data_IF_359308426989
#
_entry.id   IF_359308426989
#
_cell.length_a   1.000
_cell.length_b   1.000
_cell.length_c   1.000
_cell.angle_alpha   90.00
_cell.angle_beta   90.00
_cell.angle_gamma   90.00
#
_symmetry.space_group_name_H-M   'P 1'
#
loop_
_entity.id
_entity.type
_entity.pdbx_description
1 polymer ?
#
# COMPACT_ATOMS: atom_id res chain seq x y z
N UNK A 1 -26.77 76.47 12.26
CA UNK A 1 -27.98 75.66 12.75
C UNK A 1 -28.83 75.15 11.89
N UNK A 2 -27.59 73.52 12.21
CA UNK A 2 -28.86 72.26 11.70
C UNK A 2 -29.20 72.02 10.32
N UNK A 3 -28.76 71.33 9.17
CA UNK A 3 -29.11 70.00 9.01
C UNK A 3 -28.58 69.55 7.32
N UNK A 4 -27.69 68.13 7.94
CA UNK A 4 -28.16 66.87 7.13
C UNK A 4 -27.34 66.70 5.66
N UNK A 5 -26.44 66.67 5.89
CA UNK A 5 -25.79 65.61 4.59
C UNK A 5 -26.26 64.33 4.84
N UNK A 6 -26.83 63.51 4.18
CA UNK A 6 -27.03 62.66 4.05
C UNK A 6 -26.29 61.54 2.78
N UNK A 7 -25.40 60.53 3.71
CA UNK A 7 -24.14 59.77 2.99
C UNK A 7 -25.05 58.23 2.82
N UNK A 8 -25.35 58.47 1.53
CA UNK A 8 -25.80 56.74 1.11
C UNK A 8 -24.85 55.90 0.75
N UNK A 9 -24.54 54.85 1.36
CA UNK A 9 -23.37 53.55 1.53
C UNK A 9 -24.13 52.80 0.78
N UNK A 10 -23.59 53.26 -0.67
CA UNK A 10 -24.11 51.83 -1.01
C UNK A 10 -23.35 50.71 -0.35
N UNK A 11 -23.84 49.63 -0.32
CA UNK A 11 -23.50 48.40 0.34
C UNK A 11 -23.86 47.22 -0.47
N UNK A 12 -22.54 46.95 -1.56
CA UNK A 12 -22.87 45.96 -2.32
C UNK A 12 -22.22 44.82 -1.99
N UNK A 13 -23.37 44.11 -1.46
CA UNK A 13 -23.39 42.85 -0.78
C UNK A 13 -23.05 41.92 -2.54
N UNK A 14 -21.42 41.86 -1.94
CA UNK A 14 -20.90 40.60 -2.88
C UNK A 14 -21.55 39.35 -2.48
N UNK A 15 -22.75 38.74 -3.03
CA UNK A 15 -22.81 37.50 -2.90
C UNK A 15 -21.86 36.77 -3.36
N UNK A 16 -20.77 36.38 -2.52
CA UNK A 16 -19.95 35.25 -2.79
C UNK A 16 -20.30 34.05 -2.73
N UNK A 17 -19.95 33.26 -4.09
CA UNK A 17 -20.24 31.92 -4.55
C UNK A 17 -19.85 31.12 -2.80
N UNK A 18 -20.80 30.78 -2.03
CA UNK A 18 -20.30 29.92 -0.91
C UNK A 18 -19.96 28.37 -2.05
N UNK A 19 -18.52 27.97 -2.32
CA UNK A 19 -18.07 26.71 -2.55
C UNK A 19 -18.65 25.98 -1.64
N UNK A 20 -19.78 25.50 -1.28
CA UNK A 20 -19.76 24.29 -0.86
C UNK A 20 -19.68 22.60 -2.20
N UNK A 21 -18.42 22.59 -1.89
CA UNK A 21 -17.82 22.22 -3.24
C UNK A 21 -18.80 20.25 -2.51
N UNK A 22 -19.50 20.20 -2.65
CA UNK A 22 -20.10 18.69 -2.71
C UNK A 22 -19.43 17.96 -3.54
N UNK A 23 -18.36 17.36 -2.86
CA UNK A 23 -17.65 16.13 -3.97
C UNK A 23 -18.63 14.98 -4.36
N UNK A 24 -19.14 15.43 -5.46
CA UNK A 24 -20.53 14.17 -6.16
C UNK A 24 -19.28 13.10 -6.05
N UNK A 25 -19.62 11.96 -5.72
CA UNK A 25 -18.60 10.78 -6.05
C UNK A 25 -18.44 10.92 -7.29
N UNK A 26 -17.14 11.04 -7.95
CA UNK A 26 -16.77 10.66 -9.24
C UNK A 26 -16.72 9.53 -9.37
N UNK A 27 -17.52 8.63 -10.01
CA UNK A 27 -17.05 7.20 -10.02
C UNK A 27 -15.98 6.78 -11.11
N UNK A 28 -15.31 6.28 -10.98
CA UNK A 28 -14.39 5.91 -11.99
C UNK A 28 -14.17 4.04 -12.27
N UNK A 29 -15.40 3.60 -12.72
CA UNK A 29 -16.21 2.52 -12.73
C UNK A 29 -16.32 1.57 -11.93
N UNK A 30 -16.83 0.48 -12.29
CA UNK A 30 -17.17 -0.70 -11.79
C UNK A 30 -15.90 -1.49 -10.52
N UNK A 31 -15.90 -1.89 -9.63
CA UNK A 31 -14.99 -2.74 -8.90
C UNK A 31 -15.10 -4.10 -9.64
N UNK A 32 -14.57 -4.85 -9.73
CA UNK A 32 -14.75 -6.29 -10.42
C UNK A 32 -13.92 -7.61 -9.40
N UNK A 33 -14.20 -8.46 -9.36
CA UNK A 33 -13.36 -9.63 -8.06
C UNK A 33 -12.26 -9.69 -8.94
N UNK A 34 -11.95 -9.66 -10.18
CA UNK A 34 -10.23 -9.91 -10.63
C UNK A 34 -9.61 -8.22 -10.90
N UNK A 35 -10.27 -7.57 -10.18
CA UNK A 35 -9.45 -6.31 -10.54
C UNK A 35 -8.21 -6.38 -9.32
N UNK A 36 -6.56 -5.67 -9.58
CA UNK A 36 -5.72 -6.27 -9.10
C UNK A 36 -5.64 -5.89 -7.46
N UNK A 37 -6.38 -4.89 -6.68
CA UNK A 37 -6.58 -4.90 -5.60
C UNK A 37 -7.10 -6.11 -4.78
N UNK A 38 -8.28 -6.51 -5.41
CA UNK A 38 -8.62 -7.77 -4.84
C UNK A 38 -7.44 -9.10 -5.18
N UNK A 39 -6.86 -9.35 -6.20
CA UNK A 39 -5.76 -10.00 -6.03
C UNK A 39 -4.45 -10.02 -5.16
N UNK A 40 -4.51 -8.45 -5.04
CA UNK A 40 -3.42 -8.04 -3.55
C UNK A 40 -3.99 -8.83 -2.13
N UNK A 41 -5.57 -8.47 -2.32
CA UNK A 41 -6.04 -9.18 -1.10
C UNK A 41 -6.88 -9.94 -0.82
N UNK A 42 -6.43 -11.00 -1.30
CA UNK A 42 -7.21 -12.21 -1.63
C UNK A 42 -8.38 -12.11 -0.11
N UNK A 43 -8.62 -11.85 0.51
CA UNK A 43 -9.06 -12.42 1.80
C UNK A 43 -9.97 -11.33 1.76
N UNK A 44 -9.70 -10.11 0.85
CA UNK A 44 -10.70 -8.57 0.61
C UNK A 44 -11.74 -9.59 -0.19
N UNK A 45 -11.39 -10.29 -1.29
CA UNK A 45 -12.27 -10.57 -2.35
C UNK A 45 -13.41 -11.27 -1.86
N UNK A 46 -12.91 -12.38 -0.81
CA UNK A 46 -14.11 -13.63 -0.14
C UNK A 46 -14.94 -12.38 0.60
N UNK A 47 -14.27 -11.78 1.11
CA UNK A 47 -15.38 -10.99 2.01
C UNK A 47 -16.12 -9.83 1.31
N UNK A 48 -15.58 -9.49 0.38
CA UNK A 48 -16.21 -8.15 -0.74
C UNK A 48 -17.52 -8.98 -1.64
N UNK A 49 -17.52 -10.32 -2.33
CA UNK A 49 -17.92 -10.95 -2.89
C UNK A 49 -18.40 -11.86 -3.08
N UNK A 50 -18.16 -12.46 -2.26
CA UNK A 50 -18.59 -14.02 -1.72
C UNK A 50 -19.43 -14.49 -0.15
N UNK A 51 -19.07 -13.81 0.73
CA UNK A 51 -19.75 -14.01 1.93
C UNK A 51 -20.93 -13.21 2.03
N UNK A 52 -22.25 -13.83 2.41
CA UNK A 52 -23.39 -13.55 2.70
C UNK A 52 -23.99 -12.62 3.34
N UNK A 53 -23.04 -11.91 3.95
CA UNK A 53 -23.48 -11.10 4.99
C UNK A 53 -23.17 -9.42 4.56
N UNK A 54 -22.08 -9.54 3.20
CA UNK A 54 -21.83 -8.25 3.10
C UNK A 54 -21.74 -8.21 1.58
N UNK A 55 -22.35 -9.59 0.89
CA UNK A 55 -23.13 -9.37 -0.67
C UNK A 55 -24.31 -8.77 -0.53
N UNK A 56 -25.40 -9.15 0.91
CA UNK A 56 -26.34 -8.28 0.96
C UNK A 56 -26.56 -7.02 1.83
N UNK A 57 -25.39 -6.79 2.18
CA UNK A 57 -25.09 -5.03 2.59
C UNK A 57 -25.92 -3.98 2.00
N UNK A 58 -26.45 -2.77 2.41
CA UNK A 58 -27.01 -1.79 1.86
C UNK A 58 -25.88 -0.70 1.58
N UNK A 59 -24.82 -1.10 2.29
CA UNK A 59 -23.69 -0.13 1.83
C UNK A 59 -22.42 -0.97 2.26
N UNK A 60 -21.59 -1.02 1.55
CA UNK A 60 -20.07 -1.58 1.73
C UNK A 60 -19.05 -0.72 1.30
N UNK A 61 -17.89 -0.61 2.09
CA UNK A 61 -16.91 -0.17 1.50
C UNK A 61 -15.52 -0.46 2.10
N UNK A 62 -14.59 -0.11 1.08
CA UNK A 62 -13.27 -0.30 1.31
C UNK A 62 -12.21 0.71 0.83
N UNK A 63 -11.72 0.81 2.31
CA UNK A 63 -10.55 1.80 2.80
C UNK A 63 -8.94 1.18 2.37
N UNK A 64 -7.60 1.61 1.79
CA UNK A 64 -6.56 1.55 2.01
C UNK A 64 -6.01 2.88 2.42
N UNK A 65 -4.58 2.62 2.46
CA UNK A 65 -3.42 3.53 2.70
C UNK A 65 -3.05 4.28 1.47
N UNK A 66 -3.04 5.26 0.97
CA UNK A 66 -2.60 5.87 -0.12
C UNK A 66 -1.65 6.82 0.01
N UNK A 67 -0.89 7.12 -1.03
CA UNK A 67 -0.90 6.59 -2.50
C UNK A 67 -0.62 4.95 -2.76
N UNK A 68 -0.80 4.39 -3.53
CA UNK A 68 -0.84 3.08 -3.96
C UNK A 68 0.28 2.43 -3.41
N UNK A 69 1.55 2.92 -3.40
CA UNK A 69 2.90 3.00 -2.26
C UNK A 69 2.52 2.43 -1.41
N UNK A 70 1.50 2.66 -0.40
CA UNK A 70 0.73 2.93 1.09
C UNK A 70 -0.06 1.58 1.36
N UNK A 71 -0.46 0.76 -0.22
CA UNK A 71 -1.19 -0.24 0.29
C UNK A 71 -1.02 -1.83 0.74
N UNK A 72 -0.35 -1.78 1.65
CA UNK A 72 0.17 -2.81 2.55
C UNK A 72 -1.14 -3.54 3.65
N UNK A 73 -1.94 -2.86 3.68
CA UNK A 73 -3.38 -3.52 4.75
C UNK A 73 -4.61 -2.79 3.43
N UNK A 74 -5.49 -3.00 3.98
CA UNK A 74 -6.75 -2.95 3.79
C UNK A 74 -8.00 -2.76 5.09
N UNK A 75 -8.90 -2.09 4.89
CA UNK A 75 -10.29 -2.51 6.42
C UNK A 75 -11.56 -2.27 5.10
N UNK A 76 -12.73 -2.81 5.54
CA UNK A 76 -13.80 -2.80 4.82
C UNK A 76 -14.62 -2.86 6.30
N UNK A 77 -15.87 -1.91 5.68
CA UNK A 77 -17.11 -1.99 6.57
C UNK A 77 -18.34 -1.79 5.46
N UNK A 78 -19.31 -2.52 5.75
CA UNK A 78 -20.53 -2.91 5.52
C UNK A 78 -21.73 -2.72 6.73
N UNK A 79 -23.21 -2.06 6.47
CA UNK A 79 -24.67 -2.27 7.22
C UNK A 79 -25.25 -2.84 6.48
N UNK A 80 -26.60 -3.36 6.95
CA UNK A 80 -27.61 -3.43 6.34
C UNK A 80 -28.87 -2.73 6.63
N UNK A 81 -28.77 -1.14 6.43
CA UNK A 81 -29.82 -0.39 6.44
C UNK A 81 -29.68 0.17 8.18
N UNK A 82 -28.31 0.03 9.17
CA UNK A 82 -28.65 0.53 10.26
C UNK A 82 -27.89 1.98 9.98
N UNK A 83 -27.09 2.25 9.04
CA UNK A 83 -25.80 3.13 9.43
C UNK A 83 -26.33 4.18 8.55
N UNK A 84 -25.80 5.49 7.75
CA UNK A 84 -25.81 6.02 6.31
C UNK A 84 -24.79 5.67 5.68
N UNK A 85 -24.45 5.70 4.76
CA UNK A 85 -22.96 5.19 3.88
C UNK A 85 -21.96 6.20 4.37
N UNK A 86 -22.05 7.70 4.56
CA UNK A 86 -21.05 8.37 5.66
C UNK A 86 -20.31 7.58 6.53
N UNK A 87 -21.45 7.02 7.60
CA UNK A 87 -20.98 6.62 8.86
C UNK A 87 -20.13 5.09 8.40
N UNK A 88 -20.48 4.65 7.37
CA UNK A 88 -19.82 3.26 7.37
C UNK A 88 -18.63 3.77 6.52
N UNK A 89 -18.25 4.73 5.71
CA UNK A 89 -16.91 5.22 5.46
C UNK A 89 -16.02 5.53 6.46
N UNK A 90 -16.84 6.39 7.52
CA UNK A 90 -15.97 6.99 8.79
C UNK A 90 -15.59 5.50 9.27
N UNK A 91 -16.25 4.60 9.35
CA UNK A 91 -15.79 3.11 10.17
C UNK A 91 -14.63 2.70 9.37
N UNK A 92 -14.68 2.26 7.93
CA UNK A 92 -13.52 1.90 7.45
C UNK A 92 -12.31 2.95 7.53
N UNK A 93 -12.19 3.81 7.12
CA UNK A 93 -11.02 4.88 7.46
C UNK A 93 -10.31 4.77 8.84
N UNK A 94 -11.27 4.92 10.33
CA UNK A 94 -10.59 4.86 11.12
C UNK A 94 -10.42 4.00 11.11
N UNK A 95 -11.12 2.49 11.26
CA UNK A 95 -9.82 1.04 11.16
C UNK A 95 -9.07 0.94 10.24
N UNK A 96 -8.91 1.60 9.38
CA UNK A 96 -7.91 1.28 8.51
C UNK A 96 -6.16 2.31 9.06
N UNK A 97 -6.65 3.87 9.82
CA UNK A 97 -5.88 4.48 9.99
C UNK A 97 -5.24 3.99 11.61
N UNK A 98 -6.30 2.90 12.34
CA UNK A 98 -5.76 2.27 13.87
C UNK A 98 -4.93 1.34 13.21
N UNK A 99 -5.33 0.65 12.26
CA UNK A 99 -4.51 -0.50 11.82
C UNK A 99 -2.98 0.04 11.48
N UNK A 100 -3.32 0.91 10.81
CA UNK A 100 -1.95 1.78 9.92
C UNK A 100 -1.31 2.00 11.00
N UNK A 101 -1.04 2.90 12.01
CA UNK A 101 -0.65 2.92 13.16
C UNK A 101 -0.09 2.06 13.81
N UNK A 102 -0.80 0.91 14.14
CA UNK A 102 -0.21 -0.28 14.81
C UNK A 102 1.13 -0.95 13.81
N UNK A 103 1.00 -0.86 12.89
CA UNK A 103 2.14 -1.13 11.75
C UNK A 103 3.64 -0.11 12.49
N UNK A 104 3.60 0.92 12.71
CA UNK A 104 4.52 1.82 13.09
C UNK A 104 4.83 2.75 11.63
N UNK A 105 5.86 3.59 12.17
CA UNK A 105 6.28 4.46 10.68
C UNK A 105 6.74 3.59 9.52
N UNK A 106 5.97 4.22 8.42
CA UNK A 106 5.91 3.93 6.89
C UNK A 106 6.39 4.49 5.73
N UNK A 107 6.26 5.64 6.00
CA UNK A 107 7.30 6.60 5.56
C UNK A 107 8.66 6.56 4.90
N UNK A 108 9.18 5.43 6.26
CA UNK A 108 11.06 5.09 5.44
C UNK A 108 11.05 4.58 4.29
N UNK A 109 9.96 3.73 3.98
CA UNK A 109 10.36 3.05 2.26
C UNK A 109 9.98 3.52 1.44
N UNK A 110 9.00 4.86 1.62
CA UNK A 110 8.42 5.39 0.60
C UNK A 110 8.42 6.91 0.58
N UNK A 111 9.08 7.63 1.24
CA UNK A 111 9.31 8.62 1.37
C UNK A 111 8.16 9.34 1.40
N UNK A 112 6.87 9.48 1.29
CA UNK A 112 5.21 9.92 1.35
C UNK A 112 4.76 9.64 2.33
N UNK A 113 3.32 10.57 2.98
CA UNK A 113 2.56 10.40 3.84
C UNK A 113 1.43 9.36 3.06
N UNK A 114 1.67 8.47 4.37
CA UNK A 114 0.51 7.24 3.95
C UNK A 114 -0.32 7.34 4.43
N UNK A 115 -1.91 7.85 4.10
CA UNK A 115 -3.29 7.97 4.73
C UNK A 115 -4.07 7.34 4.02
N UNK A 116 -5.21 6.59 5.21
CA UNK A 116 -6.36 5.60 4.76
C UNK A 116 -7.03 6.50 4.00
N UNK A 117 -7.65 6.16 2.80
CA UNK A 117 -8.85 6.67 1.87
C UNK A 117 -10.32 5.81 1.61
N UNK A 118 -10.87 6.19 1.33
CA UNK A 118 -12.32 5.31 0.90
C UNK A 118 -11.81 5.39 -0.93
N UNK A 119 -11.63 4.03 -1.06
CA UNK A 119 -11.23 3.72 -2.97
C UNK A 119 -12.56 2.86 -3.38
N UNK A 120 -13.37 1.91 -2.71
CA UNK A 120 -14.40 2.00 -2.74
C UNK A 120 -15.76 1.66 -2.20
N UNK A 121 -17.02 1.76 -2.33
CA UNK A 121 -18.12 2.43 -2.48
C UNK A 121 -19.33 2.17 -3.24
N UNK A 122 -19.80 0.68 -2.74
CA UNK A 122 -21.39 0.18 -3.15
C UNK A 122 -20.66 -0.24 -4.87
N UNK A 123 -19.82 -0.94 -4.73
CA UNK A 123 -19.10 -1.85 -5.98
C UNK A 123 -18.56 -0.19 -7.24
N UNK A 124 -18.23 0.66 -6.70
CA UNK A 124 -17.82 1.62 -7.51
C UNK A 124 -16.50 2.17 -6.92
N UNK A 125 -15.53 2.52 -7.87
CA UNK A 125 -14.44 3.17 -7.27
C UNK A 125 -14.83 4.46 -7.06
N UNK A 126 -14.23 4.98 -5.76
CA UNK A 126 -14.74 6.48 -5.66
C UNK A 126 -13.06 7.12 -6.07
N UNK A 127 -12.19 5.84 -6.15
CA UNK A 127 -10.46 6.98 -6.74
C UNK A 127 -10.46 6.50 -8.27
N UNK A 128 -9.02 7.01 -8.82
CA UNK A 128 -9.06 6.65 -10.37
C UNK A 128 -8.33 5.21 -10.27
N UNK A 129 -8.78 4.37 -11.07
CA UNK A 129 -8.13 3.09 -11.45
C UNK A 129 -6.61 3.03 -11.41
N UNK A 130 -5.99 4.08 -11.98
CA UNK A 130 -4.76 3.94 -12.45
C UNK A 130 -4.03 4.20 -11.11
N UNK A 131 -4.45 5.01 -10.15
CA UNK A 131 -3.90 5.10 -8.59
C UNK A 131 -3.88 3.91 -7.26
N UNK A 132 -4.68 3.10 -8.10
CA UNK A 132 -4.76 1.42 -7.10
C UNK A 132 -3.47 1.03 -7.20
N UNK A 133 -3.11 0.37 -6.28
CA UNK A 133 -2.13 -0.45 -6.52
C UNK A 133 -2.60 -1.65 -7.41
N UNK A 134 -1.53 -2.12 -7.74
CA UNK A 134 -1.35 -3.41 -8.70
C UNK A 134 -0.43 -4.20 -7.60
N UNK A 135 -0.40 -5.50 -8.20
CA UNK A 135 0.00 -7.19 -8.00
C UNK A 135 1.53 -6.95 -7.95
N UNK A 136 2.17 -5.86 -9.23
CA UNK A 136 3.55 -6.25 -9.28
C UNK A 136 4.53 -5.20 -8.12
N UNK A 137 3.90 -4.96 -7.47
CA UNK A 137 4.71 -3.87 -6.17
C UNK A 137 4.37 -4.14 -5.12
N UNK A 138 5.22 -3.70 -3.75
CA UNK A 138 5.06 -3.36 -2.59
C UNK A 138 6.67 -3.38 -2.02
N UNK A 139 6.10 -2.41 -0.52
CA UNK A 139 7.43 -2.03 0.47
C UNK A 139 8.53 -3.18 0.37
N UNK A 140 10.21 -3.00 0.60
CA UNK A 140 11.01 -4.04 0.53
C UNK A 140 11.85 -3.03 1.74
N UNK A 141 12.56 -4.25 2.33
CA UNK A 141 13.69 -4.19 3.36
C UNK A 141 14.41 -5.26 3.10
N UNK A 142 15.94 -4.39 2.74
CA UNK A 142 17.17 -5.49 2.14
C UNK A 142 18.25 -4.79 4.06
N UNK A 143 17.75 -6.10 4.52
CA UNK A 143 19.35 -6.02 5.66
C UNK A 143 20.21 -7.07 5.41
N UNK A 144 21.59 -6.59 5.39
CA UNK A 144 22.87 -7.08 5.20
C UNK A 144 24.18 -6.61 6.01
N UNK A 145 24.79 -7.22 5.54
CA UNK A 145 26.85 -6.91 6.18
C UNK A 145 27.45 -6.40 4.82
N UNK A 146 27.70 -4.82 4.94
CA UNK A 146 28.80 -4.26 4.43
C UNK A 146 30.10 -5.20 4.03
N UNK A 147 31.10 -4.49 3.21
CA UNK A 147 32.33 -5.04 2.74
C UNK A 147 33.34 -4.83 4.46
N UNK A 148 32.67 -4.36 5.07
CA UNK A 148 33.10 -3.72 6.53
C UNK A 148 32.79 -4.68 7.73
N UNK A 149 31.59 -5.63 7.22
CA UNK A 149 31.00 -6.29 8.40
C UNK A 149 30.13 -5.14 8.97
N UNK A 150 29.99 -4.42 8.65
CA UNK A 150 28.79 -3.34 9.50
C UNK A 150 27.11 -3.69 8.60
N UNK A 151 26.29 -3.49 9.80
CA UNK A 151 25.20 -4.09 9.47
C UNK A 151 24.91 -2.55 9.00
N UNK A 152 24.09 -2.98 7.47
CA UNK A 152 23.51 -1.78 6.81
C UNK A 152 22.17 -2.42 6.01
N UNK A 153 21.07 -1.53 6.26
CA UNK A 153 19.49 -1.52 5.63
C UNK A 153 19.53 -0.10 4.57
N UNK A 154 18.59 -1.01 3.50
CA UNK A 154 18.52 -0.43 2.60
C UNK A 154 16.46 -0.98 2.55
N UNK A 155 15.98 0.39 2.84
CA UNK A 155 14.59 0.42 2.39
C UNK A 155 14.21 1.13 0.76
N UNK A 156 12.84 0.73 0.60
CA UNK A 156 12.03 0.88 -0.82
C UNK A 156 11.19 0.20 -1.67
N UNK A 157 11.33 0.21 -2.55
CA UNK A 157 10.10 -0.05 -3.51
C UNK A 157 10.47 -1.45 -3.95
N UNK A 158 9.62 -2.36 -3.95
CA UNK A 158 9.75 -3.40 -5.37
C UNK A 158 9.16 -3.61 -6.18
N UNK A 159 9.27 -3.85 -7.41
CA UNK A 159 8.11 -3.91 -8.62
C UNK A 159 9.03 -5.06 -9.58
N UNK A 160 7.80 -6.03 -9.89
CA UNK A 160 8.03 -7.33 -10.37
C UNK A 160 7.54 -7.07 -11.70
N UNK A 161 8.18 -8.13 -12.26
CA UNK A 161 7.78 -7.98 -13.71
C UNK A 161 6.31 -9.07 -14.12
N UNK A 162 6.10 -10.09 -13.06
CA UNK A 162 5.18 -10.96 -13.18
C UNK A 162 4.67 -11.27 -11.64
N UNK A 163 3.78 -12.40 -11.19
CA UNK A 163 3.51 -12.52 -10.22
C UNK A 163 4.50 -14.11 -9.65
N UNK A 164 4.89 -13.34 -8.61
CA UNK A 164 5.76 -14.24 -7.59
C UNK A 164 5.03 -15.96 -7.40
N UNK A 165 5.41 -16.65 -7.49
CA UNK A 165 4.90 -18.41 -7.05
C UNK A 165 4.29 -18.63 -7.92
N UNK A 166 3.95 -17.50 -9.24
CA UNK A 166 2.63 -18.15 -10.27
C UNK A 166 4.01 -18.32 -11.61
N UNK A 167 4.45 -17.75 -11.97
CA UNK A 167 5.57 -17.24 -13.30
C UNK A 167 6.64 -18.32 -12.73
N UNK A 168 7.14 -19.06 -13.71
CA UNK A 168 8.97 -19.92 -13.15
C UNK A 168 10.05 -18.97 -12.81
N UNK A 169 10.08 -18.16 -13.19
CA UNK A 169 11.15 -16.77 -13.18
C UNK A 169 10.71 -15.28 -13.32
N UNK A 170 10.59 -14.67 -12.16
CA UNK A 170 10.45 -13.25 -12.04
C UNK A 170 11.44 -12.59 -11.65
N UNK A 171 11.64 -11.66 -12.83
CA UNK A 171 12.09 -10.14 -12.23
C UNK A 171 11.57 -9.53 -11.89
N UNK A 172 12.99 -8.84 -11.14
CA UNK A 172 12.28 -7.65 -9.59
C UNK A 172 13.18 -6.30 -10.11
N UNK A 173 12.94 -5.11 -9.61
CA UNK A 173 13.59 -3.79 -8.80
C UNK A 173 13.16 -3.47 -8.13
N UNK A 174 14.22 -2.65 -7.15
CA UNK A 174 14.11 -1.85 -6.19
C UNK A 174 14.54 -0.55 -6.06
N UNK A 175 13.33 0.31 -5.91
CA UNK A 175 13.63 1.80 -6.07
C UNK A 175 14.15 2.26 -4.15
N UNK A 176 14.55 3.09 -4.28
CA UNK A 176 14.91 4.16 -2.69
C UNK A 176 13.72 4.85 -2.75
N UNK A 177 13.47 5.52 -1.59
CA UNK A 177 13.01 6.44 -1.40
C UNK A 177 12.65 7.86 -1.94
N UNK A 178 13.84 8.05 -2.96
CA UNK A 178 14.07 8.88 -4.03
C UNK A 178 13.94 8.65 -4.86
N UNK A 179 13.02 7.28 -5.36
CA UNK A 179 12.33 6.97 -7.01
C UNK A 179 14.07 6.41 -7.54
N UNK A 180 14.69 6.96 -6.59
CA UNK A 180 15.86 5.98 -7.72
C UNK A 180 16.33 4.07 -7.78
N UNK A 181 16.70 3.48 -9.22
CA UNK A 181 16.55 1.81 -9.04
C UNK A 181 18.17 2.09 -8.08
N UNK A 182 18.43 1.23 -7.35
CA UNK A 182 19.29 0.88 -6.16
C UNK A 182 19.43 -0.38 -6.75
N UNK A 183 18.59 -1.50 -6.88
CA UNK A 183 18.64 -3.17 -7.18
C UNK A 183 18.21 -3.57 -8.25
N UNK A 184 18.75 -4.70 -8.72
CA UNK A 184 17.83 -5.61 -9.76
C UNK A 184 18.22 -6.93 -9.05
N UNK A 185 17.31 -7.63 -9.73
CA UNK A 185 17.01 -9.37 -9.09
C UNK A 185 16.05 -10.41 -9.61
N UNK A 186 16.09 -11.50 -9.47
CA UNK A 186 15.36 -12.84 -10.15
C UNK A 186 14.83 -13.39 -8.96
N UNK A 187 13.33 -14.05 -8.62
CA UNK A 187 13.36 -14.76 -7.78
C UNK A 187 12.66 -16.11 -8.59
N UNK A 188 13.39 -17.26 -8.46
CA UNK A 188 12.81 -18.39 -9.70
C UNK A 188 12.15 -19.85 -8.59
N UNK A 189 10.70 -20.15 -8.79
CA UNK A 189 10.13 -20.85 -8.13
C UNK A 189 10.69 -22.38 -8.13
N UNK A 190 11.05 -22.86 -7.10
CA UNK A 190 10.78 -24.05 -6.95
C UNK A 190 10.18 -25.10 -6.14
N UNK A 191 9.26 -24.33 -5.59
CA UNK A 191 7.91 -24.88 -5.29
C UNK A 191 6.88 -24.32 -4.84
N UNK A 192 5.62 -24.21 -4.47
CA UNK A 192 4.89 -23.28 -3.96
C UNK A 192 5.27 -22.72 -2.87
N UNK A 193 5.46 -21.50 -3.56
CA UNK A 193 5.52 -20.11 -2.37
C UNK A 193 6.78 -20.31 -1.52
N UNK A 194 7.94 -20.95 -2.44
CA UNK A 194 9.24 -20.55 -2.21
C UNK A 194 10.49 -21.09 -3.15
N UNK A 195 11.24 -20.37 -3.49
CA UNK A 195 12.11 -21.06 -4.38
C UNK A 195 13.76 -19.99 -4.13
N UNK A 196 14.48 -19.78 -5.29
CA UNK A 196 15.93 -19.47 -5.23
C UNK A 196 15.23 -17.90 -5.92
N UNK A 197 16.10 -16.88 -4.68
CA UNK A 197 16.39 -15.57 -5.06
C UNK A 197 17.94 -14.91 -5.61
N UNK A 198 18.28 -14.12 -6.57
CA UNK A 198 19.19 -13.23 -6.26
C UNK A 198 19.17 -11.71 -6.62
N UNK A 199 20.04 -10.94 -5.86
CA UNK A 199 20.04 -9.57 -6.05
C UNK A 199 21.29 -9.21 -6.47
N UNK A 200 21.33 -7.91 -7.11
CA UNK A 200 22.58 -7.03 -7.27
C UNK A 200 22.09 -5.62 -6.90
N UNK A 201 23.17 -4.88 -6.40
CA UNK A 201 22.16 -3.66 -6.16
C UNK A 201 23.78 -2.70 -6.37
N UNK A 202 23.51 -1.41 -6.77
CA UNK A 202 24.62 -0.07 -6.65
C UNK A 202 25.30 -0.32 -7.62
N UNK A 203 25.31 -0.86 -8.98
CA UNK A 203 25.76 -1.32 -9.41
C UNK A 203 26.64 -2.47 -9.74
N UNK A 204 26.20 -3.41 -9.04
CA UNK A 204 27.21 -4.54 -8.46
C UNK A 204 27.89 -4.39 -7.07
N UNK A 205 28.24 -3.44 -6.52
CA UNK A 205 28.68 -3.08 -5.42
C UNK A 205 28.44 -4.31 -4.45
N UNK A 206 27.13 -4.68 -4.20
CA UNK A 206 26.44 -5.56 -3.52
C UNK A 206 25.69 -6.64 -3.97
N UNK A 207 25.72 -7.74 -3.91
CA UNK A 207 24.75 -8.77 -4.74
C UNK A 207 25.19 -10.01 -3.43
N UNK A 208 23.58 -10.54 -3.55
CA UNK A 208 23.48 -11.79 -2.89
C UNK A 208 22.60 -12.60 -3.58
N UNK A 209 22.64 -13.88 -3.15
CA UNK A 209 21.66 -15.20 -3.29
C UNK A 209 20.84 -16.26 -2.34
N UNK A 210 20.29 -16.71 -2.06
CA UNK A 210 19.92 -17.86 -1.44
C UNK A 210 18.92 -18.40 -1.84
N UNK A 211 17.74 -18.40 -0.93
CA UNK A 211 16.35 -18.72 -1.20
C UNK A 211 15.53 -17.77 -0.32
N UNK A 212 14.09 -17.67 -0.80
CA UNK A 212 12.96 -16.91 -0.53
C UNK A 212 11.75 -17.85 -0.03
N UNK A 213 11.07 -17.59 0.64
CA UNK A 213 9.57 -18.42 0.79
C UNK A 213 8.42 -16.81 1.42
N UNK A 214 7.74 -17.30 0.87
CA UNK A 214 6.16 -17.05 1.17
C UNK A 214 5.78 -17.30 2.43
N UNK A 215 5.22 -15.99 3.33
CA UNK A 215 4.39 -16.13 4.68
C UNK A 215 3.28 -15.65 4.34
N UNK A 216 1.86 -16.37 5.03
CA UNK A 216 0.78 -16.05 4.67
C UNK A 216 0.29 -15.78 6.41
N UNK A 217 -0.22 -14.25 6.56
CA UNK A 217 -0.88 -14.41 8.25
C UNK A 217 0.09 -12.95 8.80
N UNK A 218 -0.46 -13.14 9.57
CA UNK A 218 0.27 -11.72 10.40
C UNK A 218 1.90 -10.78 10.04
N UNK A 219 1.36 -9.77 9.75
CA UNK A 219 0.41 -9.04 10.07
C UNK A 219 -0.17 -8.69 8.54
N UNK A 220 0.61 -9.07 8.03
CA UNK A 220 0.49 -9.14 5.94
C UNK A 220 1.41 -10.59 5.40
N UNK A 221 0.30 -10.94 4.50
CA UNK A 221 1.17 -11.40 3.53
C UNK A 221 2.49 -11.15 2.98
N UNK A 222 3.46 -11.93 3.05
CA UNK A 222 5.02 -11.03 2.98
C UNK A 222 5.62 -12.42 1.90
N UNK A 223 7.07 -11.82 1.64
CA UNK A 223 7.91 -12.68 1.41
C UNK A 223 9.11 -12.10 1.76
N UNK A 224 10.21 -13.38 2.43
CA UNK A 224 11.57 -13.35 3.06
C UNK A 224 12.46 -14.27 2.20
N UNK A 225 13.14 -13.41 1.81
CA UNK A 225 14.53 -13.92 1.09
C UNK A 225 15.67 -13.69 2.15
N UNK A 226 16.34 -15.09 2.22
CA UNK A 226 17.79 -15.03 3.12
C UNK A 226 18.52 -15.77 2.34
N UNK A 227 20.12 -15.13 2.50
CA UNK A 227 20.99 -15.87 1.24
C UNK A 227 22.34 -14.88 2.12
N UNK A 228 22.98 -14.88 1.34
CA UNK A 228 24.79 -14.59 1.52
C UNK A 228 25.25 -13.77 0.07
N UNK A 229 26.35 -12.94 0.15
CA UNK A 229 27.08 -12.06 -0.49
C UNK A 229 28.02 -13.59 -1.17
N UNK A 230 29.20 -13.19 -2.21
CA UNK A 230 29.69 -13.58 -2.63
C UNK A 230 30.75 -14.29 -1.80
N UNK A 231 30.88 -13.26 -0.41
CA UNK A 231 32.41 -13.31 1.03
C UNK A 231 31.43 -14.09 1.89
N UNK A 232 30.32 -14.69 2.10
CA UNK A 232 29.73 -15.68 2.83
C UNK A 232 28.46 -14.10 4.38
N UNK A 233 28.63 -13.36 3.54
CA UNK A 233 28.19 -12.15 4.39
C UNK A 233 26.47 -12.53 4.08
N UNK A 234 25.61 -12.66 5.66
CA UNK A 234 24.61 -12.45 5.77
C UNK A 234 23.80 -11.54 4.62
N UNK A 235 22.35 -12.12 4.04
CA UNK A 235 21.37 -10.95 3.77
C UNK A 235 20.00 -11.28 3.76
N UNK A 236 19.51 -10.44 4.10
CA UNK A 236 17.75 -10.45 4.72
C UNK A 236 17.04 -9.75 3.18
N UNK A 237 16.10 -9.80 2.83
CA UNK A 237 15.27 -9.45 2.15
C UNK A 237 13.90 -9.52 2.29
N UNK A 238 12.92 -8.71 2.54
CA UNK A 238 12.00 -8.65 3.11
C UNK A 238 10.85 -7.84 2.34
N UNK A 239 9.43 -8.28 1.91
CA UNK A 239 9.20 -7.94 0.77
C UNK A 239 7.36 -8.19 1.57
N UNK A 240 6.66 -6.95 1.35
CA UNK A 240 5.15 -6.62 1.85
C UNK A 240 5.53 -6.29 2.96
N UNK A 241 5.87 -6.20 4.02
CA UNK A 241 6.56 -5.69 5.36
C UNK A 241 6.69 -4.23 5.29
N UNK A 242 6.03 -3.26 6.04
CA UNK A 242 6.54 -1.72 6.63
C UNK A 242 7.97 -1.71 6.90
N UNK A 243 8.45 -1.03 6.96
CA UNK A 243 10.35 -1.03 7.06
C UNK A 243 10.78 -1.48 8.55
N UNK A 244 9.67 -0.66 9.77
CA UNK A 244 10.08 -0.89 11.21
C UNK A 244 9.91 -2.10 11.32
N UNK A 245 8.79 -2.96 10.86
CA UNK A 245 8.04 -4.22 11.16
C UNK A 245 9.14 -4.94 10.45
N UNK A 246 9.55 -4.72 9.40
CA UNK A 246 10.58 -5.82 8.48
C UNK A 246 11.92 -5.71 9.42
N UNK A 247 12.07 -4.20 9.78
CA UNK A 247 13.42 -4.71 11.08
C UNK A 247 13.29 -5.25 12.65
N UNK A 248 11.88 -5.23 12.85
CA UNK A 248 12.02 -5.75 14.36
C UNK A 248 11.69 -7.39 14.18
N UNK A 249 11.16 -7.38 12.95
CA UNK A 249 11.40 -8.99 12.66
C UNK A 249 12.01 -9.66 12.39
N UNK A 250 12.82 -9.47 11.34
CA UNK A 250 13.90 -9.69 10.23
C UNK A 250 15.22 -9.33 10.32
N UNK A 251 15.92 -7.97 11.24
CA UNK A 251 16.69 -6.79 10.73
C UNK A 251 17.88 -8.15 11.28
N UNK A 252 17.68 -8.96 12.17
CA UNK A 252 18.88 -9.47 12.96
C UNK A 252 19.90 -10.19 12.24
N UNK A 253 21.04 -9.84 11.82
CA UNK A 253 21.99 -10.20 11.10
C UNK A 253 23.22 -10.09 11.84
#
# INVERSE_FOLDING_TARGET
>A
MYRIAASVLLAIVSLGPILGSTAWAQSYGKAERRDPIFLRFAEMANRYWVNSETNSASHKVVAIPMPKQCAFLYADAYTRGQQSEREVQDIAVSNCNRRLAELGPLGENYGVDCRCQVVISDERYVVPKSSMPDDAYGPTSIFYRDDRGNVARLNGLVRYGALIGRDRSVTFTVDNPRGEQVCTGTMTNENPGSGQFSLSCFGGKFAGRGTYENRTGAPNDHIIARGQTGRGQPVTMVIGLPAQLAANTYGSL
#
